data_IF_319079222788
#
_entry.id   IF_319079222788
#
_cell.length_a   1.000
_cell.length_b   1.000
_cell.length_c   1.000
_cell.angle_alpha   90.00
_cell.angle_beta   90.00
_cell.angle_gamma   90.00
#
_symmetry.space_group_name_H-M   'P 1'
#
loop_
_entity.id
_entity.type
_entity.pdbx_description
1 polymer ?
#
# COMPACT_ATOMS: atom_id res chain seq x y z
N UNK A 1 -48.06 -54.29 19.22
CA UNK A 1 -46.71 -53.85 18.41
C UNK A 1 -47.43 -52.20 18.25
N UNK A 2 -46.51 -51.63 18.77
CA UNK A 2 -46.30 -50.11 19.17
C UNK A 2 -45.44 -49.74 17.76
N UNK A 3 -46.15 -48.73 16.75
CA UNK A 3 -45.96 -48.56 15.61
C UNK A 3 -45.08 -47.07 16.02
N UNK A 4 -44.72 -46.72 16.43
CA UNK A 4 -43.99 -45.36 17.33
C UNK A 4 -42.92 -45.31 17.52
N UNK A 5 -42.45 -46.34 16.97
CA UNK A 5 -40.73 -46.35 17.07
C UNK A 5 -40.19 -46.41 15.75
N UNK A 6 -40.47 -46.76 14.52
CA UNK A 6 -40.44 -46.73 12.97
C UNK A 6 -40.58 -45.55 12.69
N UNK A 7 -39.06 -45.85 11.38
CA UNK A 7 -39.10 -44.64 10.31
C UNK A 7 -40.46 -44.13 9.66
N UNK A 8 -40.54 -42.95 9.60
CA UNK A 8 -41.60 -42.42 8.49
C UNK A 8 -42.09 -44.02 7.44
N UNK A 9 -41.38 -43.55 7.03
CA UNK A 9 -41.19 -44.76 5.36
C UNK A 9 -41.56 -46.01 5.61
N UNK A 10 -40.72 -46.59 7.01
CA UNK A 10 -41.55 -48.12 7.27
C UNK A 10 -42.80 -48.24 7.68
N UNK A 11 -43.14 -47.06 8.77
CA UNK A 11 -44.47 -47.31 9.01
C UNK A 11 -45.76 -47.02 7.55
N UNK A 12 -45.41 -46.13 6.73
CA UNK A 12 -46.02 -46.09 5.60
C UNK A 12 -45.86 -47.30 4.70
N UNK A 13 -44.90 -48.10 4.42
CA UNK A 13 -44.83 -49.61 3.73
C UNK A 13 -45.89 -50.28 4.75
N UNK A 14 -45.67 -50.08 6.11
CA UNK A 14 -46.19 -51.20 6.92
C UNK A 14 -47.69 -51.35 7.06
N UNK A 15 -48.41 -49.87 6.92
CA UNK A 15 -49.66 -49.34 6.71
C UNK A 15 -50.78 -49.71 5.32
N UNK A 16 -49.63 -49.46 4.33
CA UNK A 16 -49.76 -49.84 3.15
C UNK A 16 -49.93 -51.81 2.44
N UNK A 17 -48.78 -52.21 3.34
CA UNK A 17 -48.70 -54.14 3.31
C UNK A 17 -49.80 -54.46 4.18
N UNK A 18 -51.08 -53.34 5.54
CA UNK A 18 -52.33 -53.54 6.20
C UNK A 18 -53.59 -53.51 5.11
N UNK A 19 -53.32 -53.20 3.46
CA UNK A 19 -54.41 -53.01 3.55
C UNK A 19 -54.63 -51.35 3.72
N UNK A 20 -54.26 -50.61 4.84
CA UNK A 20 -54.68 -49.51 5.00
C UNK A 20 -53.94 -48.20 4.33
N UNK A 21 -55.13 -47.87 3.10
CA UNK A 21 -54.28 -47.12 2.28
C UNK A 21 -54.38 -45.23 2.85
N UNK A 22 -56.13 -45.03 3.25
CA UNK A 22 -55.81 -43.92 3.58
C UNK A 22 -54.77 -43.21 4.73
N UNK A 23 -55.17 -44.31 5.73
CA UNK A 23 -53.85 -44.16 6.60
C UNK A 23 -52.46 -43.85 6.70
N UNK A 24 -52.12 -44.51 5.78
CA UNK A 24 -50.96 -44.50 5.23
C UNK A 24 -50.51 -43.37 4.21
N UNK A 25 -51.40 -42.70 3.62
CA UNK A 25 -51.29 -41.93 2.72
C UNK A 25 -51.66 -39.95 3.64
N UNK A 26 -52.47 -40.40 4.42
CA UNK A 26 -52.29 -39.20 5.53
C UNK A 26 -51.10 -39.15 6.04
N UNK A 27 -50.35 -39.79 6.83
CA UNK A 27 -48.97 -40.23 7.21
C UNK A 27 -47.99 -39.58 6.00
N UNK A 28 -47.97 -40.11 5.54
CA UNK A 28 -47.17 -39.45 4.15
C UNK A 28 -47.10 -37.78 3.86
N UNK A 29 -48.72 -37.76 3.92
CA UNK A 29 -48.73 -36.45 3.80
C UNK A 29 -48.28 -35.21 4.87
N UNK A 30 -48.77 -35.81 6.48
CA UNK A 30 -48.35 -35.60 7.15
C UNK A 30 -46.68 -35.54 7.48
N UNK A 31 -45.48 -36.29 7.07
CA UNK A 31 -44.28 -36.34 7.01
C UNK A 31 -44.26 -35.60 6.33
N UNK A 32 -44.52 -35.33 4.78
CA UNK A 32 -44.05 -34.45 3.56
C UNK A 32 -44.43 -33.10 4.02
N UNK A 33 -45.34 -32.55 5.03
CA UNK A 33 -45.64 -31.23 5.19
C UNK A 33 -44.85 -31.14 6.64
N UNK A 34 -44.36 -31.65 7.53
CA UNK A 34 -43.52 -31.44 8.54
C UNK A 34 -41.86 -31.08 7.76
N UNK A 35 -41.69 -31.51 6.45
CA UNK A 35 -40.27 -31.31 6.00
C UNK A 35 -40.31 -30.14 5.62
N UNK A 36 -41.32 -29.73 4.86
CA UNK A 36 -41.42 -28.90 3.56
C UNK A 36 -41.34 -27.66 4.43
N UNK A 37 -42.15 -27.71 5.70
CA UNK A 37 -41.88 -26.62 7.29
C UNK A 37 -40.73 -26.51 7.76
N UNK A 38 -40.15 -27.80 7.77
CA UNK A 38 -38.21 -27.45 8.10
C UNK A 38 -37.69 -27.24 7.25
N UNK A 39 -37.69 -27.14 6.19
CA UNK A 39 -36.69 -27.03 5.13
C UNK A 39 -37.40 -25.44 4.98
N UNK A 40 -38.33 -24.98 5.24
CA UNK A 40 -38.80 -23.64 5.02
C UNK A 40 -38.20 -22.89 6.35
N UNK A 41 -38.12 -23.19 7.50
CA UNK A 41 -37.60 -23.18 8.37
C UNK A 41 -36.22 -22.82 8.30
N UNK A 42 -35.65 -23.91 7.89
CA UNK A 42 -33.72 -23.29 8.04
C UNK A 42 -33.71 -22.74 6.49
N UNK A 43 -34.35 -22.52 5.71
CA UNK A 43 -33.92 -21.18 4.78
C UNK A 43 -34.15 -20.02 4.98
N UNK A 44 -35.07 -19.96 5.97
CA UNK A 44 -35.24 -18.42 6.79
C UNK A 44 -34.36 -18.47 7.74
N UNK A 45 -33.45 -19.56 8.80
CA UNK A 45 -32.61 -19.46 9.55
C UNK A 45 -31.47 -18.70 8.64
N UNK A 46 -31.35 -19.84 7.55
CA UNK A 46 -29.77 -19.29 6.69
C UNK A 46 -29.95 -18.32 6.30
N UNK A 47 -31.12 -17.30 5.65
CA UNK A 47 -31.29 -15.72 5.09
C UNK A 47 -30.98 -14.56 6.12
N UNK A 48 -31.12 -15.43 7.45
CA UNK A 48 -31.12 -14.69 8.97
C UNK A 48 -29.95 -14.28 9.42
N UNK A 49 -29.37 -15.90 9.56
CA UNK A 49 -27.38 -15.69 9.66
C UNK A 49 -26.85 -15.17 8.65
N UNK A 50 -27.00 -15.08 7.11
CA UNK A 50 -26.25 -14.65 6.09
C UNK A 50 -26.38 -12.76 6.51
N UNK A 51 -27.32 -12.43 6.84
CA UNK A 51 -27.60 -10.98 6.93
C UNK A 51 -27.19 -10.61 8.69
N UNK A 52 -26.81 -11.48 8.99
CA UNK A 52 -26.12 -11.23 10.68
C UNK A 52 -25.00 -11.38 10.29
N UNK A 53 -24.34 -12.28 9.42
CA UNK A 53 -22.72 -12.20 8.75
C UNK A 53 -22.90 -10.99 7.70
N UNK A 54 -23.17 -10.92 6.84
CA UNK A 54 -22.60 -9.42 6.41
C UNK A 54 -23.02 -8.37 7.14
N UNK A 55 -23.73 -7.76 7.75
CA UNK A 55 -23.66 -6.77 8.69
C UNK A 55 -22.29 -6.80 9.97
N UNK A 56 -22.09 -7.66 10.06
CA UNK A 56 -20.57 -8.31 11.04
C UNK A 56 -18.99 -7.84 10.28
N UNK A 57 -19.40 -8.60 9.24
CA UNK A 57 -18.31 -8.20 7.94
C UNK A 57 -18.26 -6.53 7.87
N UNK A 58 -19.06 -6.08 7.02
CA UNK A 58 -19.28 -4.30 6.96
C UNK A 58 -18.59 -3.46 8.07
N UNK A 59 -19.34 -3.77 9.40
CA UNK A 59 -18.39 -3.31 10.43
C UNK A 59 -17.24 -3.56 10.85
N UNK A 60 -16.54 -4.81 10.65
CA UNK A 60 -15.28 -5.36 10.34
C UNK A 60 -14.63 -4.54 9.60
N UNK A 61 -14.84 -4.38 8.18
CA UNK A 61 -13.90 -3.82 7.40
C UNK A 61 -14.33 -2.22 7.36
N UNK A 62 -15.36 -1.32 8.03
CA UNK A 62 -15.16 -0.31 8.41
C UNK A 62 -14.40 0.17 9.45
N UNK A 63 -14.43 -0.58 10.37
CA UNK A 63 -13.01 -0.53 11.53
C UNK A 63 -11.65 -0.54 11.10
N UNK A 64 -11.48 -1.50 10.46
CA UNK A 64 -10.38 -2.05 9.56
C UNK A 64 -9.79 -0.79 8.88
N UNK A 65 -10.26 -0.54 8.15
CA UNK A 65 -10.23 0.54 7.45
C UNK A 65 -9.82 2.21 8.08
N UNK A 66 -10.63 2.05 8.96
CA UNK A 66 -10.44 3.28 9.83
C UNK A 66 -8.87 3.49 10.60
N UNK A 67 -9.09 2.13 11.45
CA UNK A 67 -7.67 1.80 11.70
C UNK A 67 -6.42 1.77 11.28
N UNK A 68 -6.82 1.21 10.07
CA UNK A 68 -5.27 1.70 8.82
C UNK A 68 -4.97 3.11 8.46
N UNK A 69 -6.18 3.75 8.24
CA UNK A 69 -6.29 4.87 8.08
C UNK A 69 -5.32 6.04 9.17
N UNK A 70 -5.29 5.42 10.29
CA UNK A 70 -5.22 6.42 11.69
C UNK A 70 -4.05 5.72 12.26
N UNK A 71 -3.41 4.17 11.64
CA UNK A 71 -2.41 4.20 11.90
C UNK A 71 -0.77 5.01 10.74
N UNK A 72 -1.55 4.78 9.51
CA UNK A 72 -1.06 5.75 8.77
C UNK A 72 -0.75 7.19 8.97
N UNK A 73 -1.90 7.69 9.43
CA UNK A 73 -1.79 9.08 10.10
C UNK A 73 -0.58 9.25 10.76
N UNK A 74 -1.25 8.77 11.72
CA UNK A 74 0.14 8.37 13.10
C UNK A 74 1.68 8.73 12.78
N UNK A 75 1.97 7.42 11.71
CA UNK A 75 2.95 7.45 10.89
C UNK A 75 3.99 8.13 10.23
N UNK A 76 2.47 8.85 9.04
CA UNK A 76 2.90 10.41 8.57
C UNK A 76 3.29 11.01 9.27
N UNK A 77 3.01 11.54 10.45
CA UNK A 77 2.61 12.74 11.62
C UNK A 77 4.19 12.54 12.35
N UNK A 78 4.75 11.54 13.10
CA UNK A 78 5.94 10.92 13.70
C UNK A 78 6.80 10.94 11.98
N UNK A 79 6.62 10.99 10.95
CA UNK A 79 7.92 10.95 10.18
C UNK A 79 8.03 12.14 9.84
N UNK A 80 7.06 13.04 8.99
CA UNK A 80 7.34 14.28 8.97
C UNK A 80 7.91 15.18 10.75
N UNK A 81 7.52 15.08 11.86
CA UNK A 81 8.03 15.70 12.74
C UNK A 81 9.78 15.22 12.75
N UNK A 82 9.86 14.08 12.54
CA UNK A 82 11.20 13.71 12.69
C UNK A 82 12.39 14.37 11.48
N UNK A 83 11.84 14.59 9.97
CA UNK A 83 12.20 15.10 9.03
C UNK A 83 12.45 16.77 9.69
N UNK A 84 11.36 17.35 10.17
CA UNK A 84 11.31 18.83 10.73
C UNK A 84 12.64 19.43 12.09
N UNK A 85 12.43 18.40 12.26
CA UNK A 85 13.57 18.40 13.48
C UNK A 85 15.13 18.40 12.93
N UNK A 86 15.33 17.38 12.08
CA UNK A 86 16.56 16.79 11.59
C UNK A 86 16.94 18.14 10.55
N UNK A 87 15.78 18.84 9.55
CA UNK A 87 16.13 19.99 9.14
C UNK A 87 16.39 20.94 9.97
N UNK A 88 15.67 21.21 11.20
CA UNK A 88 16.56 22.50 12.25
C UNK A 88 17.44 22.47 12.79
N UNK A 89 17.97 20.84 12.84
CA UNK A 89 19.26 20.63 13.76
C UNK A 89 20.53 20.74 12.34
N UNK A 90 20.25 20.30 10.94
CA UNK A 90 20.91 20.43 9.91
C UNK A 90 21.16 22.03 9.94
N UNK A 91 20.32 22.74 9.58
CA UNK A 91 20.05 24.64 9.35
C UNK A 91 20.89 25.19 10.68
N UNK A 92 21.11 24.73 12.25
CA UNK A 92 21.73 25.45 12.89
C UNK A 92 23.07 24.55 13.07
N UNK A 93 23.56 23.67 12.56
CA UNK A 93 25.16 23.25 12.55
C UNK A 93 25.35 23.91 10.83
N UNK A 94 24.85 24.39 9.97
CA UNK A 94 25.19 25.31 8.82
C UNK A 94 25.78 26.41 8.82
N UNK A 95 24.59 27.47 10.16
CA UNK A 95 24.51 28.48 10.58
C UNK A 95 25.87 28.41 11.43
N UNK A 96 26.30 27.53 12.49
CA UNK A 96 27.48 27.32 13.41
C UNK A 96 28.94 26.93 12.37
N UNK A 97 28.81 26.15 11.15
CA UNK A 97 29.41 25.75 10.44
C UNK A 97 30.10 27.34 9.58
N UNK A 98 29.35 27.90 8.91
CA UNK A 98 29.57 29.18 8.50
C UNK A 98 29.92 30.35 9.56
N UNK A 99 29.47 30.93 10.58
CA UNK A 99 30.03 31.14 11.24
C UNK A 99 31.42 31.22 11.91
N UNK A 100 31.85 29.80 12.53
CA UNK A 100 33.31 29.50 12.40
C UNK A 100 33.91 29.60 11.67
N UNK A 101 33.29 29.33 10.37
CA UNK A 101 34.26 29.50 9.27
C UNK A 101 34.86 30.70 9.04
N UNK A 102 33.95 32.13 8.91
CA UNK A 102 34.02 33.38 8.83
C UNK A 102 34.49 34.02 10.38
N UNK A 103 34.49 33.91 11.36
CA UNK A 103 35.23 33.85 12.71
C UNK A 103 36.87 33.69 11.84
N UNK A 104 36.97 32.27 11.55
CA UNK A 104 38.39 31.95 11.31
C UNK A 104 39.04 32.48 10.39
N UNK A 105 38.38 33.38 9.20
CA UNK A 105 38.86 33.73 8.02
C UNK A 105 39.09 34.78 8.07
N UNK A 106 38.45 35.94 9.01
CA UNK A 106 38.65 37.42 9.45
C UNK A 106 39.93 37.61 9.95
N UNK A 107 40.15 36.01 11.13
CA UNK A 107 41.71 36.28 11.99
C UNK A 107 42.83 35.66 10.79
N UNK A 108 42.22 35.19 10.23
CA UNK A 108 43.59 35.02 9.27
C UNK A 108 44.05 36.18 8.49
N UNK A 109 43.05 36.42 7.80
CA UNK A 109 42.88 37.82 6.79
C UNK A 109 43.71 39.02 8.28
N UNK A 110 43.20 39.57 9.22
CA UNK A 110 43.47 40.48 10.32
C UNK A 110 45.31 39.85 10.56
N UNK A 111 45.71 38.60 10.99
CA UNK A 111 46.63 38.33 10.94
C UNK A 111 47.51 38.56 9.75
N UNK A 112 47.60 38.99 8.82
CA UNK A 112 48.42 38.96 7.29
C UNK A 112 49.27 40.16 7.37
N UNK A 113 50.61 40.18 7.57
CA UNK A 113 51.51 41.63 7.71
C UNK A 113 50.68 42.14 6.58
N UNK A 114 50.58 43.60 6.66
CA UNK A 114 50.37 44.62 5.54
C UNK A 114 52.37 45.10 4.76
N UNK A 115 52.33 44.19 3.88
CA UNK A 115 53.58 45.12 3.13
C UNK A 115 53.29 46.72 2.64
N UNK A 116 54.68 47.06 3.01
CA UNK A 116 54.31 48.24 2.67
C UNK A 116 55.25 48.01 1.19
N UNK A 117 54.25 48.90 0.00
CA UNK A 117 54.53 49.03 -1.13
C UNK A 117 56.04 49.86 -1.88
N UNK A 118 57.08 49.34 -2.66
CA UNK A 118 57.75 49.68 -3.11
C UNK A 118 58.45 51.00 -3.68
N UNK A 119 56.92 51.26 -3.74
CA UNK A 119 57.14 52.99 -4.36
C UNK A 119 56.44 54.05 -3.39
N UNK A 120 56.37 53.70 -2.23
CA UNK A 120 56.66 53.84 -0.67
C UNK A 120 57.75 53.97 -0.29
N UNK A 121 58.28 53.36 0.19
CA UNK A 121 59.92 52.84 0.04
C UNK A 121 60.77 53.60 -0.48
N UNK A 122 60.60 53.66 -1.69
CA UNK A 122 61.17 54.65 -2.71
C UNK A 122 61.44 56.24 -2.24
N UNK A 123 59.82 56.26 -2.46
CA UNK A 123 59.67 58.12 -1.87
C UNK A 123 60.08 58.18 -0.19
N UNK A 124 60.46 57.43 1.22
CA UNK A 124 60.94 57.51 1.82
C UNK A 124 62.43 57.47 1.59
N UNK A 125 63.13 56.85 0.50
CA UNK A 125 64.06 56.72 0.62
C UNK A 125 64.72 58.15 0.39
N UNK A 126 64.09 58.93 -0.76
CA UNK A 126 64.85 60.22 -1.62
C UNK A 126 64.20 61.17 -0.55
N UNK A 127 63.50 61.00 0.45
CA UNK A 127 62.97 62.12 1.14
C UNK A 127 64.43 61.82 2.05
N UNK A 128 64.98 60.97 3.06
CA UNK A 128 65.96 60.67 3.77
C UNK A 128 67.73 61.20 2.80
N UNK A 129 67.56 61.18 1.34
CA UNK A 129 68.61 61.76 0.71
C UNK A 129 68.81 63.24 0.82
N UNK A 130 67.57 63.83 0.40
CA UNK A 130 67.16 65.23 0.19
C UNK A 130 67.61 66.00 1.33
N UNK A 131 67.07 65.03 2.80
CA UNK A 131 67.33 66.00 3.97
C UNK A 131 68.91 65.92 4.06
N UNK A 132 69.98 64.96 3.63
CA UNK A 132 71.26 64.79 3.98
C UNK A 132 71.74 65.82 3.06
N UNK A 133 71.17 66.66 1.80
CA UNK A 133 71.76 67.07 1.01
C UNK A 133 71.25 68.93 1.58
N UNK A 134 70.78 68.82 2.53
CA UNK A 134 70.28 70.04 2.99
C UNK A 134 68.68 70.56 2.09
N UNK A 135 68.04 69.76 1.30
CA UNK A 135 67.05 70.20 0.46
C UNK A 135 65.89 69.78 1.05
N UNK A 136 65.73 70.60 2.76
CA UNK A 136 64.31 70.23 3.06
C UNK A 136 63.01 71.06 2.78
N UNK A 137 63.00 72.10 1.53
CA UNK A 137 61.44 71.65 1.24
C UNK A 137 61.52 70.92 0.35
N UNK A 138 62.22 70.36 -0.61
CA UNK A 138 62.11 68.97 -1.56
C UNK A 138 61.48 67.75 -0.27
N UNK A 139 62.11 67.59 0.48
CA UNK A 139 62.16 66.50 1.14
C UNK A 139 60.62 66.64 2.30
N UNK A 140 60.41 67.57 2.27
CA UNK A 140 59.13 67.79 3.01
C UNK A 140 58.19 67.73 2.01
N UNK A 141 58.10 67.91 0.38
CA UNK A 141 57.23 67.52 -0.65
C UNK A 141 57.35 65.68 -1.14
N UNK A 142 58.67 65.15 -1.40
CA UNK A 142 58.44 64.06 -0.76
C UNK A 142 57.71 62.66 0.27
N UNK A 143 58.06 63.42 1.47
CA UNK A 143 57.41 63.06 3.02
C UNK A 143 55.95 62.89 2.54
N UNK A 144 55.21 63.93 2.01
CA UNK A 144 53.80 64.51 1.68
C UNK A 144 53.21 63.34 0.69
N UNK A 145 53.97 63.07 -0.22
CA UNK A 145 53.63 62.32 -1.54
C UNK A 145 53.55 60.88 -0.87
N UNK A 146 54.32 60.34 -0.46
CA UNK A 146 55.40 58.73 0.30
C UNK A 146 53.56 58.83 0.71
N UNK A 147 53.27 59.76 2.33
CA UNK A 147 52.37 59.75 3.00
C UNK A 147 50.74 59.57 2.25
N UNK A 148 50.48 60.37 0.95
CA UNK A 148 49.73 60.27 0.32
C UNK A 148 49.64 58.94 -0.61
N UNK A 149 50.51 58.61 -1.02
CA UNK A 149 50.34 57.11 -1.47
C UNK A 149 50.45 55.65 -0.54
N UNK A 150 50.84 55.96 0.59
CA UNK A 150 50.78 54.91 1.40
C UNK A 150 49.34 55.02 1.64
N UNK A 151 48.56 56.29 2.03
CA UNK A 151 47.11 55.69 2.26
C UNK A 151 46.49 55.26 1.42
N UNK A 152 46.58 55.90 0.25
CA UNK A 152 45.33 55.39 -0.99
C UNK A 152 46.14 53.81 -1.18
N UNK A 153 46.91 53.38 -1.07
CA UNK A 153 47.15 52.20 -1.14
C UNK A 153 47.38 50.99 -0.38
N UNK A 154 47.05 51.77 1.24
CA UNK A 154 46.32 51.18 2.58
C UNK A 154 44.78 50.69 2.10
N UNK A 155 44.38 52.16 1.74
CA UNK A 155 42.61 52.06 1.38
C UNK A 155 42.03 50.97 0.53
N UNK A 156 43.06 51.07 -0.82
CA UNK A 156 42.91 49.64 -2.26
C UNK A 156 43.11 48.26 -1.28
N UNK A 157 43.89 48.07 -0.89
CA UNK A 157 44.61 46.92 -0.25
C UNK A 157 43.44 46.82 1.36
N UNK A 158 42.95 47.26 1.80
CA UNK A 158 42.06 47.16 3.20
C UNK A 158 40.14 46.62 2.14
N UNK A 159 39.88 47.55 1.23
CA UNK A 159 38.60 47.38 0.02
C UNK A 159 39.19 45.80 -0.75
N UNK A 160 40.05 45.67 -1.08
CA UNK A 160 40.82 44.05 -1.88
C UNK A 160 40.52 43.17 -1.03
N UNK A 161 41.27 43.11 0.41
CA UNK A 161 40.98 42.53 1.29
C UNK A 161 39.35 42.09 1.63
N UNK A 162 38.36 43.04 2.01
CA UNK A 162 37.25 43.14 2.26
C UNK A 162 36.30 42.08 1.48
N UNK A 163 36.63 42.59 -0.17
CA UNK A 163 35.91 41.36 -0.78
C UNK A 163 36.85 40.21 -0.96
N UNK A 164 37.73 40.38 -0.68
CA UNK A 164 38.47 39.04 -0.80
C UNK A 164 37.65 38.17 0.29
N UNK A 165 37.46 38.19 1.68
CA UNK A 165 36.67 38.11 2.70
C UNK A 165 35.28 37.60 2.10
N UNK A 166 34.42 38.17 1.73
CA UNK A 166 33.29 37.97 1.05
C UNK A 166 33.32 37.42 0.24
N UNK A 167 33.84 37.06 -0.64
CA UNK A 167 33.94 36.30 -1.77
C UNK A 167 34.52 34.68 -0.92
N UNK A 168 34.99 34.63 -0.59
CA UNK A 168 35.00 33.63 0.61
C UNK A 168 33.99 32.59 1.28
N UNK A 169 33.63 34.04 2.09
CA UNK A 169 32.10 33.36 2.90
C UNK A 169 30.98 33.23 2.15
N UNK A 170 30.89 33.91 1.23
CA UNK A 170 29.89 33.83 -0.01
C UNK A 170 29.77 32.07 -0.90
N UNK A 171 31.41 31.91 -0.68
CA UNK A 171 31.48 30.34 -1.89
C UNK A 171 31.11 29.31 -0.61
N UNK A 172 31.87 29.82 0.80
CA UNK A 172 31.50 28.66 1.82
C UNK A 172 29.99 28.28 1.97
N UNK A 173 29.23 29.37 2.13
CA UNK A 173 27.42 29.34 2.21
C UNK A 173 27.01 28.58 1.24
N UNK A 174 27.54 29.06 -0.46
CA UNK A 174 26.72 27.86 -1.32
C UNK A 174 27.07 26.50 -1.34
N UNK A 175 28.18 26.39 -0.60
CA UNK A 175 28.95 25.13 -0.50
C UNK A 175 28.17 23.89 0.37
N UNK A 176 27.71 24.85 1.13
CA UNK A 176 26.36 24.78 2.71
C UNK A 176 25.14 24.72 2.07
N UNK A 177 24.75 25.84 1.32
CA UNK A 177 23.51 25.19 0.55
C UNK A 177 23.30 24.38 -0.47
N UNK A 178 24.35 24.16 -1.22
CA UNK A 178 24.13 22.60 -2.03
C UNK A 178 23.76 21.19 -1.28
N UNK A 179 24.66 21.32 0.12
CA UNK A 179 24.06 20.41 1.09
C UNK A 179 23.35 20.37 1.36
N UNK A 180 22.54 21.39 1.89
CA UNK A 180 21.11 21.49 2.24
C UNK A 180 20.25 21.17 1.04
N UNK A 181 20.27 21.69 0.13
CA UNK A 181 19.47 21.02 -1.47
C UNK A 181 19.51 19.54 -1.10
N UNK A 182 20.72 18.80 -1.50
CA UNK A 182 20.69 17.40 -1.51
C UNK A 182 19.98 16.36 -0.35
N UNK A 183 20.47 16.87 0.66
CA UNK A 183 19.60 16.46 1.89
C UNK A 183 17.94 16.96 2.25
N UNK A 184 17.03 17.93 1.59
CA UNK A 184 15.84 17.79 1.12
C UNK A 184 15.91 16.90 0.65
N UNK A 185 16.23 16.74 -1.18
CA UNK A 185 16.16 16.21 -2.23
C UNK A 185 15.91 14.64 -1.41
N UNK A 186 16.69 14.22 -0.65
CA UNK A 186 16.90 12.58 0.42
C UNK A 186 15.40 13.00 0.81
N UNK A 187 15.15 13.90 2.28
CA UNK A 187 13.94 14.41 2.71
C UNK A 187 12.45 13.88 2.14
N UNK A 188 12.30 14.43 0.52
CA UNK A 188 11.62 14.24 -0.25
C UNK A 188 11.12 12.99 -0.76
N UNK A 189 12.65 12.34 -1.01
CA UNK A 189 12.59 10.68 -1.58
C UNK A 189 11.85 9.88 -0.52
N UNK A 190 12.27 10.15 0.65
CA UNK A 190 11.76 9.74 2.05
C UNK A 190 10.29 9.79 2.29
N UNK A 191 9.74 10.58 1.78
CA UNK A 191 8.11 11.32 2.10
C UNK A 191 7.62 10.68 0.99
N UNK A 192 8.11 10.48 -0.20
CA UNK A 192 7.40 9.96 -1.61
C UNK A 192 7.52 8.17 -1.14
N UNK A 193 8.39 7.76 -0.75
CA UNK A 193 8.76 6.70 -0.41
C UNK A 193 7.77 5.89 0.72
N UNK A 194 7.46 6.84 1.51
CA UNK A 194 6.14 6.32 3.01
C UNK A 194 4.82 6.73 2.10
N UNK A 195 4.13 7.50 1.44
CA UNK A 195 3.62 7.22 0.12
C UNK A 195 3.05 5.99 0.19
N UNK A 196 4.00 5.59 -1.02
CA UNK A 196 4.07 4.47 -2.08
C UNK A 196 3.86 3.16 -1.00
N UNK A 197 4.56 3.30 0.24
CA UNK A 197 4.76 2.21 1.25
C UNK A 197 2.95 2.27 1.90
N UNK A 198 2.25 3.06 2.19
CA UNK A 198 0.95 3.10 2.79
C UNK A 198 0.00 3.13 1.51
N UNK A 199 0.17 3.17 0.35
CA UNK A 199 -0.62 2.94 -1.04
C UNK A 199 -0.63 1.28 -1.08
N UNK A 200 0.64 0.67 -1.09
CA UNK A 200 0.81 -0.83 -1.09
C UNK A 200 0.09 -1.51 0.21
N UNK A 201 0.20 -1.28 1.12
CA UNK A 201 -0.44 -1.43 2.32
C UNK A 201 -1.92 -1.61 2.08
N UNK A 202 -2.76 -0.04 1.89
CA UNK A 202 -4.08 -0.23 1.27
C UNK A 202 -4.33 -1.07 0.54
N UNK A 203 -4.04 -1.12 -0.96
CA UNK A 203 -4.14 -1.82 -1.84
C UNK A 203 -4.22 -3.53 -1.20
N UNK A 204 -3.08 -4.25 -0.31
CA UNK A 204 -2.95 -5.35 -0.01
C UNK A 204 -4.33 -5.46 1.15
N UNK A 205 -4.48 -4.61 2.23
CA UNK A 205 -5.85 -4.68 2.86
C UNK A 205 -7.12 -4.72 2.05
N UNK A 206 -7.47 -4.18 1.29
CA UNK A 206 -8.63 -3.98 0.34
C UNK A 206 -8.52 -5.29 -0.33
N UNK A 207 -7.86 -6.11 -1.05
CA UNK A 207 -7.57 -7.18 -1.83
C UNK A 207 -7.82 -8.41 -0.79
N UNK A 208 -7.44 -8.40 0.68
CA UNK A 208 -7.99 -8.81 1.99
C UNK A 208 -9.48 -9.22 2.20
N UNK A 209 -9.88 -7.81 2.33
CA UNK A 209 -10.89 -7.78 2.35
C UNK A 209 -12.33 -8.36 1.27
N UNK A 210 -11.88 -7.79 0.11
CA UNK A 210 -12.91 -8.66 -0.93
C UNK A 210 -12.23 -10.35 -1.27
N UNK A 211 -11.46 -10.63 -0.49
CA UNK A 211 -11.30 -12.25 -0.62
C UNK A 211 -11.69 -12.78 0.36
N UNK A 212 -12.29 -12.03 1.37
CA UNK A 212 -13.19 -12.75 2.75
C UNK A 212 -14.84 -12.53 2.27
N UNK A 213 -14.69 -11.47 1.75
CA UNK A 213 -16.23 -11.21 1.37
C UNK A 213 -16.37 -12.10 0.01
N UNK A 214 -15.68 -12.51 -0.71
CA UNK A 214 -16.04 -13.54 -1.78
C UNK A 214 -15.64 -15.37 -1.01
N UNK A 215 -15.29 -15.26 -0.32
CA UNK A 215 -15.28 -16.87 0.64
C UNK A 215 -16.33 -16.59 1.18
N UNK A 216 -16.97 -15.35 1.80
CA UNK A 216 -18.69 -15.62 2.25
C UNK A 216 -19.21 -15.88 1.51
N UNK A 217 -19.49 -15.30 0.54
CA UNK A 217 -20.56 -15.93 -0.48
C UNK A 217 -20.34 -16.77 -0.99
N UNK A 218 -19.38 -17.42 -1.30
CA UNK A 218 -18.82 -18.66 -1.83
C UNK A 218 -19.62 -19.97 -0.67
N UNK A 219 -19.12 -19.50 0.60
CA UNK A 219 -20.05 -20.28 1.43
C UNK A 219 -21.40 -20.51 1.64
N UNK A 220 -22.16 -19.36 1.57
CA UNK A 220 -23.58 -18.84 1.38
C UNK A 220 -24.34 -19.98 0.32
N UNK A 221 -23.39 -20.07 -1.05
CA UNK A 221 -23.59 -20.26 -1.66
C UNK A 221 -23.73 -22.05 -2.10
N UNK A 222 -23.14 -22.48 -1.50
CA UNK A 222 -22.88 -24.14 -0.74
C UNK A 222 -23.66 -24.55 -0.14
N UNK A 223 -24.21 -23.37 1.35
CA UNK A 223 -25.49 -24.20 2.36
C UNK A 223 -26.47 -23.93 0.87
N UNK A 224 -26.92 -23.21 0.57
CA UNK A 224 -28.21 -22.72 0.11
C UNK A 224 -28.22 -24.45 -0.71
N UNK A 225 -27.26 -24.43 -2.02
CA UNK A 225 -27.20 -25.73 -2.85
C UNK A 225 -27.48 -26.73 -2.25
N UNK A 226 -26.54 -26.91 -1.23
CA UNK A 226 -27.06 -28.19 0.08
C UNK A 226 -28.20 -28.41 0.39
N UNK A 227 -28.99 -26.98 0.64
CA UNK A 227 -30.76 -27.38 1.32
C UNK A 227 -31.23 -27.73 0.19
N UNK A 228 -31.02 -27.13 -1.35
CA UNK A 228 -31.88 -26.94 -2.46
C UNK A 228 -31.73 -29.12 -2.70
N UNK A 229 -30.43 -29.13 -2.88
CA UNK A 229 -30.34 -30.75 -2.84
C UNK A 229 -30.69 -31.94 -1.77
N UNK A 230 -30.75 -31.20 -0.55
CA UNK A 230 -31.45 -32.74 0.40
C UNK A 230 -33.19 -32.45 -0.01
N UNK A 231 -33.59 -31.14 -0.28
CA UNK A 231 -35.22 -31.01 -0.67
C UNK A 231 -35.61 -31.38 -2.02
N UNK A 232 -34.52 -31.63 -2.90
CA UNK A 232 -34.85 -32.45 -4.46
C UNK A 232 -34.96 -34.34 -4.00
N UNK A 233 -33.29 -34.54 -3.08
CA UNK A 233 -33.52 -36.07 -2.77
C UNK A 233 -34.70 -36.51 -1.90
N UNK A 234 -34.98 -35.73 -0.92
CA UNK A 234 -36.67 -35.52 0.03
C UNK A 234 -37.67 -36.01 -0.52
N UNK A 235 -38.16 -35.28 -2.04
CA UNK A 235 -38.88 -35.42 -2.96
C UNK A 235 -39.23 -36.34 -3.83
N UNK A 236 -37.67 -37.11 -3.85
CA UNK A 236 -37.55 -37.68 -5.13
C UNK A 236 -37.54 -39.10 -4.66
N UNK A 237 -37.56 -39.41 -3.31
CA UNK A 237 -37.89 -40.39 -2.48
C UNK A 237 -39.40 -41.28 -3.07
N UNK A 238 -40.44 -40.88 -3.43
CA UNK A 238 -41.90 -40.94 -3.76
C UNK A 238 -42.09 -41.15 -5.67
N UNK A 239 -41.45 -41.52 -6.73
CA UNK A 239 -41.84 -41.70 -7.64
C UNK A 239 -41.23 -42.36 -8.93
N UNK A 240 -39.54 -41.81 -8.82
CA UNK A 240 -38.82 -42.25 -10.16
C UNK A 240 -38.09 -43.72 -9.39
N UNK A 241 -37.16 -43.64 -8.32
CA UNK A 241 -36.39 -44.72 -7.86
C UNK A 241 -36.27 -45.94 -7.69
N UNK A 242 -37.93 -46.27 -6.97
CA UNK A 242 -38.28 -47.47 -7.36
C UNK A 242 -38.82 -48.25 -8.57
N UNK A 243 -39.46 -47.28 -9.22
CA UNK A 243 -39.62 -47.43 -10.57
C UNK A 243 -38.87 -48.05 -11.83
N UNK A 244 -37.50 -46.82 -11.40
CA UNK A 244 -36.43 -47.65 -12.38
C UNK A 244 -35.27 -48.99 -11.59
N UNK A 245 -35.13 -48.90 -10.57
CA UNK A 245 -35.10 -50.13 -9.96
C UNK A 245 -35.94 -51.33 -10.34
N UNK A 246 -37.20 -51.61 -10.19
CA UNK A 246 -37.52 -52.33 -10.81
C UNK A 246 -38.02 -52.30 -12.41
N UNK A 247 -37.67 -51.27 -13.45
CA UNK A 247 -37.51 -51.88 -15.04
C UNK A 247 -36.30 -52.34 -15.18
N UNK A 248 -35.25 -51.66 -14.46
CA UNK A 248 -33.72 -52.34 -14.58
C UNK A 248 -33.38 -54.20 -14.36
N UNK A 249 -34.50 -54.43 -13.27
CA UNK A 249 -34.02 -55.59 -12.59
C UNK A 249 -35.57 -56.36 -13.36
N UNK A 250 -36.35 -56.05 -13.85
CA UNK A 250 -37.05 -56.91 -15.13
C UNK A 250 -36.42 -56.53 -16.26
N UNK A 251 -35.92 -55.75 -17.01
CA UNK A 251 -35.28 -55.94 -17.96
C UNK A 251 -34.11 -56.60 -17.85
N UNK A 252 -33.35 -56.72 -17.14
CA UNK A 252 -32.29 -57.80 -16.52
C UNK A 252 -32.28 -59.36 -16.91
N UNK A 253 -33.77 -59.28 -16.05
CA UNK A 253 -34.77 -60.69 -16.25
C UNK A 253 -35.22 -61.28 -17.27
N UNK A 254 -35.96 -60.37 -18.12
CA UNK A 254 -36.88 -60.71 -19.23
C UNK A 254 -35.46 -60.64 -20.26
N UNK A 255 -34.27 -60.20 -20.55
CA UNK A 255 -33.40 -59.81 -21.91
C UNK A 255 -31.86 -60.30 -21.46
N UNK A 256 -31.34 -60.26 -19.88
CA UNK A 256 -30.12 -60.86 -20.02
C UNK A 256 -28.83 -59.89 -20.32
N UNK A 257 -27.79 -60.53 -20.11
CA UNK A 257 -26.80 -59.01 -20.01
C UNK A 257 -26.25 -59.08 -21.45
N UNK A 258 -27.60 -58.79 -22.57
CA UNK A 258 -26.67 -59.06 -23.94
C UNK A 258 -27.24 -57.72 -24.24
N UNK A 259 -28.15 -56.65 -24.11
CA UNK A 259 -28.16 -55.35 -24.62
C UNK A 259 -27.22 -54.45 -23.79
N UNK A 260 -25.91 -53.88 -24.23
CA UNK A 260 -25.43 -52.80 -23.76
C UNK A 260 -25.85 -51.43 -24.59
N UNK A 261 -26.98 -50.91 -24.20
CA UNK A 261 -27.70 -49.86 -24.52
C UNK A 261 -26.29 -49.04 -24.54
N UNK A 262 -26.03 -47.94 -26.23
CA UNK A 262 -24.53 -47.48 -25.93
C UNK A 262 -25.00 -45.93 -25.04
N UNK A 263 -24.31 -45.41 -24.42
CA UNK A 263 -24.45 -43.88 -24.15
C UNK A 263 -24.34 -43.36 -25.04
N UNK A 264 -25.48 -41.83 -24.59
CA UNK A 264 -25.67 -40.51 -25.74
C UNK A 264 -24.10 -40.09 -25.75
N UNK A 265 -23.38 -40.57 -25.10
CA UNK A 265 -21.73 -40.32 -25.93
C UNK A 265 -21.70 -41.02 -26.69
N UNK A 266 -21.52 -42.10 -26.91
CA UNK A 266 -21.17 -43.09 -27.59
C UNK A 266 -21.83 -43.16 -29.17
N UNK A 267 -23.25 -42.32 -29.02
CA UNK A 267 -24.24 -41.92 -30.07
C UNK A 267 -24.08 -40.93 -30.74
N UNK A 268 -23.84 -40.10 -30.06
CA UNK A 268 -24.04 -38.50 -30.37
C UNK A 268 -22.10 -37.90 -30.37
N UNK A 269 -21.37 -38.67 -29.63
CA UNK A 269 -19.93 -37.90 -29.11
C UNK A 269 -19.53 -37.69 -30.35
N UNK A 270 -19.10 -38.16 -31.87
CA UNK A 270 -18.53 -37.91 -33.00
C UNK A 270 -19.49 -36.47 -33.55
N UNK A 271 -20.38 -36.47 -33.59
CA UNK A 271 -21.52 -35.28 -33.60
C UNK A 271 -21.08 -33.97 -32.66
N UNK A 272 -20.81 -33.99 -31.83
CA UNK A 272 -20.29 -32.89 -30.61
C UNK A 272 -18.88 -32.82 -31.09
N UNK A 273 -18.02 -33.69 -31.58
CA UNK A 273 -16.64 -33.14 -31.68
C UNK A 273 -15.77 -32.80 -33.29
N UNK A 274 -17.07 -32.17 -34.08
CA UNK A 274 -17.15 -31.37 -35.00
C UNK A 274 -17.81 -29.99 -35.23
N UNK A 275 -16.73 -29.29 -34.45
CA UNK A 275 -16.95 -28.22 -34.35
C UNK A 275 -15.83 -27.79 -35.57
N UNK A 276 -16.05 -27.46 -36.83
CA UNK A 276 -14.87 -26.56 -37.45
C UNK A 276 -14.45 -25.45 -36.68
N UNK A 277 -12.90 -25.10 -36.32
CA UNK A 277 -12.21 -24.24 -35.89
C UNK A 277 -12.40 -22.95 -36.89
N UNK A 278 -13.53 -22.17 -36.76
CA UNK A 278 -13.63 -20.78 -37.28
C UNK A 278 -12.98 -19.57 -36.84
N UNK A 279 -11.93 -19.69 -36.11
CA UNK A 279 -11.30 -18.66 -35.96
C UNK A 279 -11.18 -17.80 -37.01
N UNK A 280 -11.77 -16.53 -37.12
CA UNK A 280 -11.22 -15.16 -38.09
C UNK A 280 -10.44 -14.95 -37.64
N UNK A 281 -8.88 -15.03 -37.95
CA UNK A 281 -7.76 -13.88 -37.58
C UNK A 281 -8.45 -12.61 -38.52
N UNK A 282 -8.39 -11.57 -37.67
CA UNK A 282 -8.40 -10.09 -37.83
C UNK A 282 -8.07 -9.22 -36.57
#
# INVERSE_FOLDING_TARGET
MSLGRESAPRRVRRLAGMGKYELAEELLQSDCAQREMAFSAAAMELERDGAHQWNALQRAEGQCLLQQRRAASQEKRAHFECLLRAQAERRRADEEELSRFAASETVKLQSMPIAVPREVLVLQQQETELRWEGSFSEAAKRRRDAARLERELLGAYLSSRGSLLEHRITRQAAALLKRENIALEKDDVSAVALQAKHAGHRRCTVAQLRHVEDGMLAAQRRTHRHLQETRARDGMLSSTHTKTQRGTALEKRVYGDAYRLPSLCELYGSLMEERPSTSPAV
#
